data_IF_833270992642
#
_entry.id   IF_833270992642
#
_cell.length_a   1.000
_cell.length_b   1.000
_cell.length_c   1.000
_cell.angle_alpha   90.00
_cell.angle_beta   90.00
_cell.angle_gamma   90.00
#
_symmetry.space_group_name_H-M   'P 1'
#
loop_
_entity.id
_entity.type
_entity.pdbx_description
1 polymer ?
#
# COMPACT_ATOMS: atom_id res chain seq x y z
N UNK A 1 -4.98 4.35 24.68
CA UNK A 1 -5.50 5.59 23.59
C UNK A 1 -4.84 4.82 21.96
N UNK A 2 -4.44 3.89 21.87
CA UNK A 2 -4.33 3.17 20.65
C UNK A 2 -5.27 2.43 20.32
N UNK A 3 -5.99 1.58 20.98
CA UNK A 3 -7.20 0.82 20.78
C UNK A 3 -8.55 1.21 19.82
N UNK A 4 -8.65 2.64 20.59
CA UNK A 4 -9.81 3.00 19.82
C UNK A 4 -9.56 3.43 18.40
N UNK A 5 -8.52 3.73 17.90
CA UNK A 5 -8.13 4.06 16.25
C UNK A 5 -8.33 2.52 15.50
N UNK A 6 -8.08 1.87 16.01
CA UNK A 6 -8.15 0.43 14.96
C UNK A 6 -9.82 -0.01 15.36
N UNK A 7 -10.87 0.44 16.11
CA UNK A 7 -12.04 -0.08 16.05
C UNK A 7 -12.80 0.53 14.95
N UNK A 8 -12.50 1.95 14.95
CA UNK A 8 -13.06 2.68 14.14
C UNK A 8 -12.54 2.72 12.54
N UNK A 9 -11.37 2.34 12.45
CA UNK A 9 -11.27 1.80 11.24
C UNK A 9 -11.70 0.84 10.77
N UNK A 10 -11.55 -0.11 11.44
CA UNK A 10 -12.16 -1.69 11.44
C UNK A 10 -13.89 -1.55 11.20
N UNK A 11 -14.22 -1.32 11.82
CA UNK A 11 -15.80 -0.83 11.33
C UNK A 11 -16.40 -0.08 10.58
N UNK A 12 -15.29 0.81 9.79
CA UNK A 12 -16.18 1.66 8.69
C UNK A 12 -15.32 0.82 7.31
N UNK A 13 -15.07 -0.50 7.05
CA UNK A 13 -13.90 -1.20 6.16
C UNK A 13 -14.93 -2.43 6.03
N UNK A 14 -15.56 -3.21 7.46
CA UNK A 14 -15.95 -3.95 7.62
C UNK A 14 -14.85 -5.43 7.54
N UNK A 15 -14.31 -4.97 7.88
CA UNK A 15 -12.59 -5.84 8.39
C UNK A 15 -12.36 -6.65 9.79
N UNK A 16 -13.57 -7.87 9.24
CA UNK A 16 -12.91 -8.88 11.06
C UNK A 16 -12.39 -10.38 10.05
N UNK A 17 -11.47 -10.88 11.06
CA UNK A 17 -11.26 -11.94 10.88
C UNK A 17 -9.66 -12.03 10.56
N UNK A 18 -9.52 -12.51 9.51
CA UNK A 18 -7.90 -12.56 8.39
C UNK A 18 -7.66 -11.40 7.73
N UNK A 19 -8.84 -9.97 8.06
CA UNK A 19 -8.41 -8.99 8.02
C UNK A 19 -7.43 -7.60 9.14
N UNK A 20 -7.41 -8.40 10.56
CA UNK A 20 -6.90 -7.98 11.50
C UNK A 20 -5.35 -8.20 11.60
N UNK A 21 -5.10 -9.70 10.98
CA UNK A 21 -3.68 -9.75 10.85
C UNK A 21 -2.96 -9.28 9.32
N UNK A 22 -4.00 -8.57 8.71
CA UNK A 22 -3.40 -7.38 7.58
C UNK A 22 -2.42 -6.31 8.63
N UNK A 23 -3.81 -5.75 8.99
CA UNK A 23 -3.52 -4.43 10.15
C UNK A 23 -2.06 -4.51 10.70
N UNK A 24 -2.12 -5.88 11.69
CA UNK A 24 -0.59 -6.73 12.46
C UNK A 24 0.17 -6.43 11.40
N UNK A 25 0.35 -7.03 10.40
CA UNK A 25 1.39 -7.14 9.49
C UNK A 25 1.55 -5.93 9.08
N UNK A 26 0.89 -4.83 8.29
CA UNK A 26 1.20 -3.15 8.24
C UNK A 26 2.07 -2.86 9.05
N UNK A 27 1.18 -2.83 10.56
CA UNK A 27 2.30 -2.29 11.67
C UNK A 27 3.62 -2.30 12.02
N UNK A 28 3.58 -3.76 11.63
CA UNK A 28 4.80 -4.31 11.52
C UNK A 28 5.91 -3.36 10.75
N UNK A 29 5.35 -3.56 9.38
CA UNK A 29 5.90 -2.72 8.73
C UNK A 29 6.34 -1.07 8.64
N UNK A 30 5.91 -0.85 9.13
CA UNK A 30 5.43 0.98 9.36
C UNK A 30 6.67 0.99 10.31
N UNK A 31 6.64 -0.09 11.53
CA UNK A 31 7.58 0.15 12.55
C UNK A 31 9.07 -0.27 12.07
N UNK A 32 9.15 -1.03 10.96
CA UNK A 32 10.88 -1.62 10.38
C UNK A 32 11.21 -0.08 9.36
N UNK A 33 9.91 0.43 8.89
CA UNK A 33 10.62 1.44 8.39
C UNK A 33 10.89 3.16 9.52
N UNK A 34 9.86 3.17 10.64
CA UNK A 34 10.25 4.07 11.36
C UNK A 34 11.58 3.81 11.91
N UNK A 35 12.02 2.48 11.98
CA UNK A 35 13.29 2.24 12.52
C UNK A 35 14.14 2.69 11.79
N UNK A 36 14.27 2.39 10.13
CA UNK A 36 15.05 2.75 9.43
C UNK A 36 15.35 4.26 9.32
N UNK A 37 14.27 4.54 9.18
CA UNK A 37 14.27 6.65 9.07
C UNK A 37 15.52 6.48 10.28
N UNK A 38 15.32 6.39 11.83
CA UNK A 38 15.93 6.51 12.93
C UNK A 38 17.45 5.83 12.86
N UNK A 39 17.91 5.13 11.89
CA UNK A 39 18.80 4.52 12.23
C UNK A 39 19.57 5.65 11.36
N UNK A 40 19.18 5.73 9.84
CA UNK A 40 19.46 6.44 9.15
C UNK A 40 19.33 8.16 9.17
N UNK A 41 19.01 8.54 10.43
CA UNK A 41 19.12 10.21 10.46
C UNK A 41 20.37 10.13 11.78
N UNK A 42 20.89 9.22 12.29
CA UNK A 42 21.39 9.44 13.40
C UNK A 42 23.44 8.76 12.39
N UNK A 43 23.21 8.39 10.77
CA UNK A 43 24.31 7.89 9.93
C UNK A 43 25.63 9.12 10.04
N UNK A 44 26.85 9.19 10.35
CA UNK A 44 27.51 9.93 10.43
C UNK A 44 28.05 10.01 9.21
N UNK A 45 28.25 8.71 8.03
CA UNK A 45 28.53 8.67 6.65
C UNK A 45 27.49 9.65 5.62
N UNK A 46 27.82 10.87 5.75
CA UNK A 46 26.50 12.00 4.58
C UNK A 46 26.48 11.26 3.40
N UNK A 47 27.45 11.02 2.63
CA UNK A 47 27.14 10.41 0.87
C UNK A 47 26.58 9.21 1.30
N UNK A 48 26.90 8.02 2.29
CA UNK A 48 26.19 6.91 1.76
C UNK A 48 24.57 7.25 3.01
N UNK A 49 24.94 8.15 3.68
CA UNK A 49 23.26 8.42 4.46
C UNK A 49 22.46 8.95 2.71
N UNK A 50 22.90 10.20 2.33
CA UNK A 50 21.77 10.74 1.11
C UNK A 50 21.57 9.35 0.18
N UNK A 51 22.51 8.67 -0.21
CA UNK A 51 22.23 7.34 -1.04
C UNK A 51 21.24 6.55 -0.46
N UNK A 52 21.24 6.24 0.73
CA UNK A 52 19.91 5.33 1.60
C UNK A 52 18.89 5.91 1.35
N UNK A 53 18.74 7.41 1.84
CA UNK A 53 17.55 8.42 1.87
C UNK A 53 17.24 8.25 0.29
N UNK A 54 17.51 8.83 -0.80
CA UNK A 54 17.50 8.49 -1.77
C UNK A 54 16.59 6.94 -2.29
N UNK A 55 17.36 5.83 -2.00
CA UNK A 55 16.74 4.78 -2.23
C UNK A 55 15.45 4.63 -1.84
N UNK A 56 15.61 4.82 -0.07
CA UNK A 56 14.33 4.18 0.72
C UNK A 56 13.09 5.48 -0.08
N UNK A 57 13.25 6.36 -0.45
CA UNK A 57 12.24 7.98 -0.76
C UNK A 57 11.60 6.92 -2.10
N UNK A 58 12.57 6.48 -2.64
CA UNK A 58 12.11 5.92 -4.25
C UNK A 58 11.56 4.62 -4.12
N UNK A 59 11.84 3.78 -3.38
CA UNK A 59 11.43 2.64 -3.05
C UNK A 59 9.50 3.02 -2.63
N UNK A 60 9.56 3.64 -1.66
CA UNK A 60 8.15 3.92 -0.85
C UNK A 60 7.28 5.04 -1.64
N UNK A 61 7.86 5.86 -2.21
CA UNK A 61 6.97 6.09 -4.02
C UNK A 61 6.69 5.38 -4.70
N UNK A 62 7.93 4.51 -4.94
CA UNK A 62 6.98 3.53 -6.60
C UNK A 62 6.13 2.34 -5.86
N UNK A 63 5.62 2.19 -4.36
CA UNK A 63 4.88 1.51 -3.32
C UNK A 63 3.35 2.31 -3.29
N UNK A 64 3.53 3.90 -3.76
CA UNK A 64 2.73 4.86 -4.05
C UNK A 64 2.15 5.37 -2.48
N UNK A 65 3.26 5.04 -1.19
CA UNK A 65 2.91 5.22 -0.12
C UNK A 65 3.32 6.62 0.19
N UNK A 66 4.27 6.96 -0.52
CA UNK A 66 4.69 8.71 -0.91
C UNK A 66 4.39 9.63 -1.85
N UNK A 67 3.99 10.43 -2.12
CA UNK A 67 3.70 11.60 -2.87
C UNK A 67 4.60 11.85 -3.92
N UNK A 68 5.75 11.97 -3.38
CA UNK A 68 7.11 12.39 -3.49
C UNK A 68 8.40 11.74 -2.54
N UNK A 69 9.37 11.66 -3.25
CA UNK A 69 10.32 10.05 -2.96
C UNK A 69 11.53 11.63 -2.05
N UNK A 70 11.48 12.32 -2.24
CA UNK A 70 12.08 13.70 -1.52
C UNK A 70 12.07 13.44 0.32
N UNK A 71 10.25 13.28 0.35
CA UNK A 71 9.51 13.78 1.63
C UNK A 71 9.55 12.86 2.38
N UNK A 72 10.62 11.85 2.46
CA UNK A 72 11.24 10.53 3.14
C UNK A 72 11.36 10.74 4.80
N UNK A 73 11.71 11.40 4.90
CA UNK A 73 11.71 12.29 6.83
C UNK A 73 10.62 12.94 7.13
N UNK A 74 9.58 14.01 6.19
CA UNK A 74 8.58 14.51 6.45
C UNK A 74 7.63 14.17 6.87
N UNK A 75 7.36 12.99 5.72
CA UNK A 75 5.92 12.14 6.21
C UNK A 75 6.35 11.01 6.84
N UNK A 76 4.85 11.10 7.52
CA UNK A 76 4.92 10.00 8.29
C UNK A 76 3.90 8.70 7.88
N UNK A 77 4.28 7.74 7.78
CA UNK A 77 3.64 6.68 6.92
C UNK A 77 2.53 5.61 7.29
N UNK A 78 1.31 5.78 7.30
CA UNK A 78 0.17 5.29 8.07
C UNK A 78 -0.09 4.34 7.44
N UNK A 79 -1.37 3.56 8.24
CA UNK A 79 -1.85 1.96 8.17
C UNK A 79 -2.57 2.53 6.78
N UNK A 80 -3.60 4.13 6.67
CA UNK A 80 -4.19 4.34 5.48
C UNK A 80 -3.74 4.39 4.50
N UNK A 81 -2.46 4.59 4.35
CA UNK A 81 -1.37 4.75 3.36
C UNK A 81 -1.52 3.16 2.23
N UNK A 82 -0.97 2.13 3.29
CA UNK A 82 -1.26 0.79 3.01
C UNK A 82 -2.57 0.30 2.67
N UNK A 83 -4.01 0.70 2.96
CA UNK A 83 -5.25 -0.32 2.53
C UNK A 83 -5.57 0.92 1.39
N UNK A 84 -5.06 2.17 1.04
CA UNK A 84 -4.92 3.00 -0.07
C UNK A 84 -4.94 2.37 -1.03
N UNK A 85 -3.76 1.62 -1.05
CA UNK A 85 -2.75 0.55 -2.23
C UNK A 85 -3.21 -0.74 -2.33
N UNK A 86 -4.30 -1.06 -2.21
CA UNK A 86 -4.94 -2.34 -2.01
C UNK A 86 -5.30 -2.48 -3.01
N UNK A 87 -5.16 -3.70 -4.29
CA UNK A 87 -5.94 -3.70 -5.55
C UNK A 87 -7.76 -3.12 -5.59
N UNK A 88 -7.96 -3.56 -4.58
CA UNK A 88 -9.50 -3.68 -3.84
C UNK A 88 -9.81 -1.87 -4.08
N UNK A 89 -9.45 -1.22 -3.86
CA UNK A 89 -9.61 0.08 -3.28
C UNK A 89 -9.00 0.68 -4.78
N UNK A 90 -7.72 0.55 -5.25
CA UNK A 90 -7.71 0.87 -6.65
C UNK A 90 -8.80 0.83 -7.62
N UNK A 91 -9.05 -0.42 -7.97
CA UNK A 91 -9.88 -0.81 -8.91
C UNK A 91 -11.43 -0.27 -8.60
N UNK A 92 -11.91 -0.06 -7.00
CA UNK A 92 -13.72 0.95 -7.21
C UNK A 92 -12.76 2.23 -7.41
N UNK A 93 -11.47 2.54 -7.29
CA UNK A 93 -11.44 4.91 -7.67
C UNK A 93 -11.31 4.21 -8.87
N UNK A 94 -11.01 3.45 -9.71
CA UNK A 94 -11.07 3.21 -11.23
C UNK A 94 -12.55 3.12 -11.61
N UNK A 95 -13.57 2.49 -10.82
CA UNK A 95 -15.11 2.45 -11.28
C UNK A 95 -15.15 1.04 -12.32
N UNK A 96 -14.00 0.07 -12.22
CA UNK A 96 -14.21 -1.08 -12.51
C UNK A 96 -15.56 -2.47 -11.91
N UNK A 97 -15.66 -1.99 -10.70
CA UNK A 97 -16.80 -3.01 -9.33
C UNK A 97 -17.57 -1.72 -8.83
N UNK A 98 -18.99 -1.63 -8.71
CA UNK A 98 -19.78 -0.84 -7.86
C UNK A 98 -18.93 -0.70 -5.86
N UNK A 99 -18.82 -2.64 -6.14
CA UNK A 99 -18.41 -2.94 -4.29
C UNK A 99 -17.80 -4.00 -4.29
N UNK A 100 -16.72 -4.03 -3.28
CA UNK A 100 -15.40 -5.43 -2.65
C UNK A 100 -16.01 -6.85 -3.67
N UNK A 101 -17.52 -7.11 -3.71
CA UNK A 101 -18.29 -8.46 -3.98
C UNK A 101 -17.45 -8.20 -5.79
N UNK A 102 -18.14 -7.13 -6.25
CA UNK A 102 -18.00 -7.19 -7.68
C UNK A 102 -16.51 -7.26 -8.17
N UNK A 103 -15.35 -6.55 -7.75
CA UNK A 103 -13.95 -6.40 -7.73
C UNK A 103 -13.73 -7.81 -7.44
N UNK A 104 -14.06 -8.74 -6.69
CA UNK A 104 -13.68 -10.16 -6.17
C UNK A 104 -13.90 -11.13 -7.42
N UNK A 105 -15.51 -10.97 -7.78
CA UNK A 105 -15.53 -11.28 -8.44
C UNK A 105 -15.03 -11.53 -10.09
N UNK A 106 -14.68 -10.27 -10.25
CA UNK A 106 -13.54 -9.81 -11.81
C UNK A 106 -12.46 -10.51 -11.53
N UNK A 107 -11.75 -10.32 -10.75
CA UNK A 107 -10.56 -11.37 -9.98
C UNK A 107 -11.13 -12.79 -10.58
N UNK A 108 -11.62 -13.32 -9.69
CA UNK A 108 -11.96 -14.85 -9.74
C UNK A 108 -12.28 -15.26 -11.08
N UNK A 109 -12.90 -14.34 -11.76
CA UNK A 109 -13.10 -14.53 -13.73
C UNK A 109 -11.85 -14.52 -14.58
N UNK A 110 -10.63 -13.60 -13.94
CA UNK A 110 -9.91 -13.29 -14.68
C UNK A 110 -9.93 -12.18 -15.91
N UNK A 111 -11.05 -11.62 -15.00
CA UNK A 111 -11.09 -10.26 -16.25
C UNK A 111 -10.35 -8.73 -15.63
N UNK A 112 -9.65 -8.87 -14.52
CA UNK A 112 -9.02 -7.80 -14.00
C UNK A 112 -7.31 -8.46 -14.43
N UNK A 113 -6.83 -7.64 -15.04
CA UNK A 113 -5.36 -7.71 -15.67
C UNK A 113 -4.36 -6.58 -15.12
N UNK A 114 -3.16 -7.08 -15.00
CA UNK A 114 -2.50 -6.06 -14.72
C UNK A 114 -1.00 -6.54 -15.18
N UNK A 115 -0.27 -5.78 -16.23
CA UNK A 115 0.82 -5.68 -17.49
C UNK A 115 0.76 -7.03 -17.50
N UNK A 116 -0.48 -7.07 -18.39
CA UNK A 116 -1.05 -8.42 -19.16
C UNK A 116 -0.84 -9.50 -18.28
N UNK A 117 -0.91 -9.62 -17.15
CA UNK A 117 -1.31 -10.77 -16.24
C UNK A 117 -2.28 -10.50 -15.40
N UNK A 118 -3.42 -11.96 -15.43
CA UNK A 118 -4.69 -11.90 -14.98
C UNK A 118 -4.27 -11.68 -13.06
N UNK A 119 -5.17 -11.14 -12.55
CA UNK A 119 -5.12 -10.78 -11.14
C UNK A 119 -6.13 -11.91 -10.41
N UNK A 120 -5.60 -12.68 -9.47
CA UNK A 120 -6.07 -13.58 -8.67
C UNK A 120 -6.51 -13.77 -7.55
N UNK A 121 -6.16 -12.74 -6.61
CA UNK A 121 -6.10 -12.09 -5.27
C UNK A 121 -6.39 -10.62 -4.97
N UNK A 122 -7.53 -10.67 -4.52
CA UNK A 122 -8.41 -9.09 -4.71
C UNK A 122 -7.86 -8.30 -3.26
N UNK A 123 -6.51 -9.15 -2.30
CA UNK A 123 -5.94 -8.79 -1.01
C UNK A 123 -4.34 -8.24 -1.62
N UNK A 124 -4.16 -8.66 -2.59
CA UNK A 124 -2.78 -8.39 -2.91
C UNK A 124 -3.15 -6.77 -2.54
N UNK A 125 -1.82 -6.46 -1.68
CA UNK A 125 -1.40 -5.10 -1.35
C UNK A 125 -0.72 -5.16 -2.87
N UNK A 126 -1.31 -4.19 -3.52
CA UNK A 126 -0.69 -3.97 -5.02
C UNK A 126 0.64 -3.08 -5.08
N UNK A 127 1.76 -3.88 -4.85
CA UNK A 127 3.13 -4.24 -5.31
C UNK A 127 3.39 -3.34 -7.06
N UNK A 128 1.90 -2.39 -6.76
CA UNK A 128 2.23 -1.93 -8.10
C UNK A 128 2.78 -0.18 -7.82
N UNK A 129 4.04 -0.43 -8.41
CA UNK A 129 4.84 0.64 -8.89
C UNK A 129 3.40 1.70 -8.52
N UNK A 130 3.54 2.83 -9.35
CA UNK A 130 2.48 3.97 -10.03
C UNK A 130 2.69 3.64 -10.85
N UNK A 131 3.99 3.29 -11.62
CA UNK A 131 3.94 2.70 -12.67
C UNK A 131 2.81 1.22 -13.38
N UNK A 132 2.35 0.84 -12.63
CA UNK A 132 1.37 -0.31 -12.95
C UNK A 132 0.25 0.13 -12.45
N UNK A 133 -0.27 1.01 -11.72
CA UNK A 133 -1.63 1.73 -11.82
C UNK A 133 -2.03 1.82 -13.09
N UNK A 134 -1.19 2.80 -13.96
CA UNK A 134 -1.41 3.37 -15.17
C UNK A 134 -2.14 2.09 -16.34
N UNK A 135 -1.27 0.88 -16.04
CA UNK A 135 -1.70 -0.55 -16.98
C UNK A 135 -2.80 -1.20 -16.42
N UNK A 136 -3.42 -0.80 -15.24
CA UNK A 136 -5.09 -1.42 -14.38
C UNK A 136 -5.91 -1.77 -15.95
N UNK A 137 -5.95 -2.58 -16.27
CA UNK A 137 -6.65 -3.02 -17.49
C UNK A 137 -8.23 -3.77 -17.38
N UNK A 138 -9.72 -3.83 -17.70
CA UNK A 138 -10.37 -4.28 -17.77
C UNK A 138 -11.01 -5.14 -18.92
N UNK A 139 -11.07 -5.95 -19.78
CA UNK A 139 -12.08 -6.89 -20.90
C UNK A 139 -13.10 -7.41 -20.37
N UNK A 140 -13.85 -6.57 -21.61
CA UNK A 140 -15.18 -7.14 -21.32
C UNK A 140 -15.60 -8.56 -21.95
#
# INVERSE_FOLDING_TARGET
MGQRLEENVSKKNKMTGKHGKFLIFYQKIIFKISNLKRSLFFLKNKPFKKYCEIFLGKKLFNLGLLVDPNLVFDKKITIKNFLNRRLFVLALKKKFGKNYKDVKFLCKKKRLFLNSSPILKTEIMSLLSRKMESRLSFEN
#
